data_IF_384821637778
#
_entry.id   IF_384821637778
#
_cell.length_a   1.000
_cell.length_b   1.000
_cell.length_c   1.000
_cell.angle_alpha   90.00
_cell.angle_beta   90.00
_cell.angle_gamma   90.00
#
_symmetry.space_group_name_H-M   'P 1'
#
loop_
_entity.id
_entity.type
_entity.pdbx_description
1 polymer ?
#
# COMPACT_ATOMS: atom_id res chain seq x y z
N UNK A 1 7.48 6.45 -8.84
CA UNK A 1 6.81 5.41 -8.25
C UNK A 1 7.03 3.94 -8.02
N UNK A 2 6.90 3.03 -6.77
CA UNK A 2 7.07 1.89 -6.84
C UNK A 2 6.12 0.77 -6.44
N UNK A 3 5.74 -0.33 -7.85
CA UNK A 3 4.68 -0.51 -7.80
C UNK A 3 5.03 -2.15 -6.48
N UNK A 4 4.60 -2.14 -5.20
CA UNK A 4 4.78 -2.75 -4.79
C UNK A 4 2.96 -3.82 -3.84
N UNK A 5 2.75 -3.90 -5.46
CA UNK A 5 1.50 -4.74 -5.35
C UNK A 5 1.43 -5.71 -6.54
N UNK A 6 2.35 -5.66 -7.31
CA UNK A 6 2.39 -7.02 -8.45
C UNK A 6 3.31 -8.25 -8.18
N UNK A 7 2.84 -8.41 -7.20
CA UNK A 7 3.69 -9.57 -6.07
C UNK A 7 5.01 -9.23 -5.67
N UNK A 8 6.02 -8.22 -6.34
CA UNK A 8 6.93 -7.91 -6.14
C UNK A 8 6.92 -6.75 -4.49
N UNK A 9 6.79 -6.90 -3.45
CA UNK A 9 6.78 -5.78 -3.03
C UNK A 9 8.34 -5.66 -2.29
N UNK A 10 9.39 -4.63 -2.10
CA UNK A 10 10.43 -3.94 -1.74
C UNK A 10 10.70 -4.37 -0.40
N UNK A 11 11.82 -4.75 -0.11
CA UNK A 11 12.04 -4.91 0.98
C UNK A 11 12.60 -2.84 1.73
N UNK A 12 12.62 -3.04 3.26
CA UNK A 12 12.76 -1.64 3.39
C UNK A 12 14.38 -1.14 3.04
N UNK A 13 15.27 -2.22 2.98
CA UNK A 13 16.42 -2.12 2.55
C UNK A 13 16.32 -1.34 0.82
N UNK A 14 15.75 -2.05 0.42
CA UNK A 14 15.67 -2.01 -1.55
C UNK A 14 15.16 -0.64 -1.72
N UNK A 15 14.41 -0.43 -0.80
CA UNK A 15 13.81 1.02 -0.56
C UNK A 15 14.70 1.90 -0.13
N UNK A 16 15.17 1.92 0.74
CA UNK A 16 16.68 2.70 0.86
C UNK A 16 17.45 2.36 0.53
N UNK A 17 17.81 1.93 -0.31
CA UNK A 17 18.77 1.90 -1.70
C UNK A 17 18.38 2.55 -3.01
N UNK A 18 17.02 2.76 -3.12
CA UNK A 18 16.42 3.18 -4.47
C UNK A 18 15.94 4.90 -3.47
N UNK A 19 15.89 5.28 -2.34
CA UNK A 19 15.83 6.94 -2.17
C UNK A 19 17.58 7.02 -2.32
N UNK A 20 18.48 6.37 -2.34
CA UNK A 20 19.81 7.19 -1.94
C UNK A 20 20.04 7.51 -3.62
N UNK A 21 19.49 6.69 -4.45
CA UNK A 21 19.44 6.84 -6.18
C UNK A 21 18.98 8.43 -6.48
N UNK A 22 17.57 8.43 -5.59
CA UNK A 22 16.36 9.60 -6.34
C UNK A 22 17.18 11.01 -5.75
N UNK A 23 17.96 10.71 -4.47
CA UNK A 23 18.49 11.70 -3.51
C UNK A 23 19.56 12.01 -4.63
N UNK A 24 20.60 11.38 -5.14
CA UNK A 24 21.36 11.73 -6.28
C UNK A 24 21.26 12.20 -7.89
N UNK A 25 20.11 11.80 -8.19
CA UNK A 25 19.16 12.55 -9.20
C UNK A 25 18.72 13.76 -9.10
N UNK A 26 18.69 14.53 -8.06
CA UNK A 26 17.70 15.94 -7.66
C UNK A 26 16.19 15.43 -7.36
N UNK A 27 16.11 14.07 -7.40
CA UNK A 27 14.53 14.02 -7.18
C UNK A 27 13.81 13.85 -5.49
N UNK A 28 13.01 14.68 -5.15
CA UNK A 28 12.62 15.06 -4.28
C UNK A 28 10.93 14.30 -3.76
N UNK A 29 10.76 13.60 -4.13
CA UNK A 29 9.68 12.50 -3.72
C UNK A 29 9.92 11.11 -4.59
N UNK A 30 9.46 10.13 -3.87
CA UNK A 30 9.26 8.66 -3.88
C UNK A 30 7.77 8.21 -3.78
N UNK A 31 7.12 8.00 -4.78
CA UNK A 31 5.88 7.12 -4.01
C UNK A 31 5.59 5.77 -4.07
N UNK A 32 4.90 5.23 -2.88
CA UNK A 32 4.83 3.87 -2.60
C UNK A 32 3.62 3.15 -3.32
N UNK A 33 3.15 2.65 -4.15
CA UNK A 33 1.79 2.32 -4.75
C UNK A 33 1.89 0.58 -4.09
N UNK A 34 0.56 0.68 -3.35
CA UNK A 34 0.35 -0.31 -2.04
C UNK A 34 -1.57 -1.00 -2.21
N UNK A 35 -1.56 -1.58 -3.33
CA UNK A 35 -3.21 -2.27 -3.04
C UNK A 35 -3.55 -2.57 -1.93
N UNK A 36 -3.02 -3.98 -1.84
CA UNK A 36 -3.29 -4.85 -0.16
C UNK A 36 -2.07 -4.74 0.43
N UNK A 37 -0.56 -4.47 -0.11
CA UNK A 37 0.39 -4.84 0.65
C UNK A 37 0.78 -3.44 2.15
N UNK A 38 0.29 -3.42 2.97
CA UNK A 38 0.43 -2.90 3.97
C UNK A 38 -0.72 -3.27 5.09
N UNK A 39 -0.06 -2.88 6.80
CA UNK A 39 -0.82 -3.76 7.78
C UNK A 39 -2.45 -2.48 7.78
N UNK A 40 -3.49 -3.42 7.78
CA UNK A 40 -4.80 -2.42 8.23
C UNK A 40 -5.48 -3.47 9.70
N UNK A 41 -5.20 -2.60 10.64
CA UNK A 41 -5.91 -2.96 11.91
C UNK A 41 -7.49 -3.76 11.77
N UNK A 42 -7.62 -5.06 12.60
CA UNK A 42 -8.89 -5.17 12.40
C UNK A 42 -9.31 -6.15 10.91
N UNK A 43 -8.48 -5.88 10.51
CA UNK A 43 -8.50 -7.02 8.58
C UNK A 43 -7.40 -7.71 8.53
N UNK A 44 -7.07 -8.90 8.91
CA UNK A 44 -6.72 -10.36 8.72
C UNK A 44 -6.06 -10.90 7.64
N UNK A 45 -6.99 -10.74 6.50
CA UNK A 45 -7.30 -10.99 5.58
C UNK A 45 -6.29 -10.07 4.49
N UNK A 46 -6.29 -8.69 4.92
CA UNK A 46 -5.62 -7.61 3.51
C UNK A 46 -4.23 -7.77 3.80
N UNK A 47 -3.96 -8.12 2.35
CA UNK A 47 -2.22 -8.42 2.38
C UNK A 47 -1.65 -9.77 3.34
N UNK A 48 -2.79 -10.85 3.17
CA UNK A 48 -2.52 -11.95 4.03
C UNK A 48 -1.62 -12.69 2.76
N UNK A 49 -0.09 -13.25 3.13
CA UNK A 49 0.71 -13.99 2.35
C UNK A 49 1.34 -12.96 0.88
N UNK A 50 1.32 -11.94 1.38
CA UNK A 50 1.66 -10.65 0.07
C UNK A 50 2.54 -10.36 0.50
N UNK A 51 3.71 -10.32 1.48
CA UNK A 51 4.51 -9.63 2.29
C UNK A 51 4.44 -7.97 2.27
N UNK A 52 2.88 -7.88 2.92
CA UNK A 52 2.46 -6.00 2.90
C UNK A 52 3.44 -5.79 4.22
N UNK A 53 3.76 -4.39 4.42
CA UNK A 53 4.52 -4.03 5.07
C UNK A 53 3.59 -3.89 6.63
N UNK A 54 4.77 -3.91 7.71
CA UNK A 54 4.24 -3.49 8.69
C UNK A 54 4.27 -1.85 8.87
N UNK A 55 3.62 -1.04 10.27
CA UNK A 55 3.53 -0.03 10.45
C UNK A 55 4.84 0.38 10.62
N UNK A 56 5.55 -0.19 11.49
CA UNK A 56 7.35 0.15 11.91
C UNK A 56 7.77 -0.18 10.29
N UNK A 57 7.48 -0.95 9.23
CA UNK A 57 9.13 -0.31 8.00
C UNK A 57 8.54 0.74 7.31
N UNK A 58 6.90 0.81 7.20
CA UNK A 58 6.85 2.45 6.16
C UNK A 58 7.74 3.33 7.31
N UNK A 59 7.26 3.58 8.52
CA UNK A 59 7.96 4.77 9.45
C UNK A 59 9.60 4.95 8.97
N UNK A 60 10.07 3.53 9.00
CA UNK A 60 11.42 3.40 9.12
C UNK A 60 11.87 3.97 7.72
N UNK A 61 11.22 3.93 6.43
CA UNK A 61 11.37 4.06 5.49
C UNK A 61 10.75 6.09 4.96
N UNK A 62 10.29 5.95 5.59
CA UNK A 62 9.67 7.52 5.64
C UNK A 62 10.81 8.47 6.31
N UNK A 63 10.89 7.71 7.79
CA UNK A 63 12.45 8.68 8.44
C UNK A 63 13.10 8.85 7.56
N UNK A 64 14.03 7.88 6.59
CA UNK A 64 14.99 7.67 6.15
C UNK A 64 14.61 8.46 5.26
N UNK A 65 14.01 8.54 4.14
CA UNK A 65 13.25 9.20 3.16
C UNK A 65 13.98 11.07 3.51
N UNK A 66 13.31 11.32 4.44
CA UNK A 66 13.40 12.74 5.35
C UNK A 66 14.46 13.27 5.23
N UNK A 67 15.74 12.09 5.86
CA UNK A 67 16.75 12.55 6.01
C UNK A 67 17.61 13.32 4.24
N UNK A 68 17.44 12.85 3.04
CA UNK A 68 17.38 13.09 2.20
C UNK A 68 16.85 14.17 1.38
N UNK A 69 15.90 15.10 2.14
CA UNK A 69 14.56 15.94 1.28
C UNK A 69 13.80 15.27 0.48
N UNK A 70 13.33 13.86 0.81
CA UNK A 70 12.17 13.21 -0.19
C UNK A 70 11.42 12.81 0.70
N UNK A 71 9.85 13.31 0.15
CA UNK A 71 8.37 12.55 0.62
C UNK A 71 8.33 11.43 0.44
N UNK A 72 7.63 10.58 1.28
CA UNK A 72 7.59 9.43 0.98
C UNK A 72 5.78 9.40 0.77
N UNK A 73 5.47 9.16 -0.53
CA UNK A 73 3.76 9.39 -0.54
C UNK A 73 3.31 8.21 -0.98
N UNK A 74 2.58 8.09 0.29
CA UNK A 74 1.45 6.52 -0.22
C UNK A 74 0.53 6.61 -1.63
N UNK A 75 0.27 5.44 -2.17
CA UNK A 75 -0.53 5.07 -2.97
C UNK A 75 -1.56 4.21 -3.22
N UNK A 76 -2.49 4.23 -2.40
CA UNK A 76 -3.29 3.43 -1.89
C UNK A 76 -4.71 3.35 -3.03
N UNK A 77 -5.37 2.07 -2.33
CA UNK A 77 -7.00 2.08 -3.32
C UNK A 77 -7.86 1.91 -2.52
N UNK A 78 -8.84 3.12 -3.18
CA UNK A 78 -10.40 3.36 -1.78
C UNK A 78 -11.48 2.80 -3.08
N UNK A 79 -11.32 2.16 -3.95
CA UNK A 79 -12.23 1.82 -5.32
C UNK A 79 -12.20 0.59 -5.71
N UNK A 80 -11.46 0.45 -6.58
CA UNK A 80 -10.66 -0.57 -7.54
C UNK A 80 -9.11 -1.29 -7.07
N UNK A 81 -8.94 -2.24 -8.31
CA UNK A 81 -7.64 -2.89 -8.02
C UNK A 81 -7.26 -3.13 -6.80
N UNK A 82 -8.61 -3.62 -6.35
CA UNK A 82 -8.21 -4.82 -4.94
C UNK A 82 -8.70 -6.16 -4.87
N UNK A 83 -8.21 -6.75 -6.02
CA UNK A 83 -8.29 -8.11 -6.06
C UNK A 83 -8.03 -8.97 -5.22
N UNK A 84 -6.84 -8.81 -4.60
CA UNK A 84 -6.15 -9.47 -3.72
C UNK A 84 -6.91 -9.62 -2.19
N UNK A 85 -7.18 -7.76 -1.87
CA UNK A 85 -8.07 -7.61 -0.94
C UNK A 85 -9.19 -8.62 -0.85
N UNK A 86 -10.04 -8.61 -2.14
CA UNK A 86 -11.63 -8.73 -2.36
C UNK A 86 -11.90 -10.32 -2.54
N UNK A 87 -11.01 -11.20 -2.49
CA UNK A 87 -10.62 -12.81 -2.88
C UNK A 87 -11.53 -13.25 -1.61
N UNK A 88 -11.14 -12.95 -0.45
CA UNK A 88 -11.20 -13.83 1.22
C UNK A 88 -12.69 -13.75 1.25
N UNK A 89 -13.08 -14.58 2.16
CA UNK A 89 -14.35 -14.98 2.30
C UNK A 89 -14.82 -13.66 3.23
N UNK A 90 -16.20 -13.09 3.17
CA UNK A 90 -17.25 -11.89 4.11
C UNK A 90 -16.54 -10.96 3.25
N UNK A 91 -16.14 -10.62 2.09
CA UNK A 91 -15.77 -9.58 1.39
C UNK A 91 -16.87 -8.79 0.34
N UNK A 92 -17.97 -10.11 -0.07
CA UNK A 92 -19.14 -10.04 -0.84
C UNK A 92 -19.94 -9.05 -0.69
N UNK A 93 -20.28 -8.51 1.00
CA UNK A 93 -20.82 -7.37 0.87
C UNK A 93 -20.44 -6.42 0.33
N UNK A 94 -19.40 -5.72 0.44
CA UNK A 94 -18.69 -4.57 -0.20
C UNK A 94 -18.13 -4.69 -1.52
N UNK A 95 -18.08 -5.83 -2.01
CA UNK A 95 -17.77 -6.25 -3.40
C UNK A 95 -18.93 -5.84 -5.17
N UNK A 96 -18.55 -4.90 -5.90
CA UNK A 96 -19.31 -4.83 -6.94
C UNK A 96 -19.13 -5.98 -8.29
N UNK A 97 -17.47 -6.14 -8.06
CA UNK A 97 -17.14 -7.11 -8.95
C UNK A 97 -15.72 -7.40 -8.68
N UNK A 98 -15.01 -8.54 -9.09
CA UNK A 98 -14.03 -8.84 -9.27
C UNK A 98 -13.04 -8.53 -8.02
N UNK A 99 -12.66 -7.10 -8.18
CA UNK A 99 -11.49 -6.15 -8.01
C UNK A 99 -12.24 -4.85 -7.40
N UNK A 100 -13.51 -4.51 -7.60
CA UNK A 100 -14.00 -2.87 -7.13
C UNK A 100 -15.09 -2.93 -5.97
N UNK A 101 -15.01 -2.15 -5.37
CA UNK A 101 -15.62 -1.96 -4.06
C UNK A 101 -17.74 -1.28 -4.58
N UNK A 102 -18.20 -1.54 -3.55
CA UNK A 102 -19.96 -0.95 -3.95
C UNK A 102 -19.60 0.67 -3.72
N UNK A 103 -19.32 1.72 -4.66
CA UNK A 103 -19.88 3.27 -4.02
C UNK A 103 -21.25 2.79 -3.62
N UNK A 104 -21.24 4.01 -2.20
CA UNK A 104 -22.05 4.69 -1.78
C UNK A 104 -23.02 4.05 -0.50
N UNK A 105 -21.94 2.75 -0.24
CA UNK A 105 -22.10 1.49 0.95
C UNK A 105 -21.84 2.36 1.97
N UNK A 106 -22.60 1.98 3.00
CA UNK A 106 -21.66 2.26 4.53
C UNK A 106 -20.92 1.46 4.67
N UNK A 107 -21.16 -0.15 4.50
CA UNK A 107 -20.65 -0.89 4.58
C UNK A 107 -19.00 -0.79 4.16
N UNK A 108 -18.85 -0.29 2.65
CA UNK A 108 -17.72 0.17 1.79
C UNK A 108 -16.76 1.31 2.53
N UNK A 109 -17.39 2.67 2.96
CA UNK A 109 -17.16 3.59 3.76
C UNK A 109 -15.99 3.08 4.89
N UNK A 110 -16.37 2.33 5.99
CA UNK A 110 -16.29 1.49 7.10
C UNK A 110 -14.98 0.89 7.15
N UNK A 111 -14.83 0.05 5.67
CA UNK A 111 -13.72 -0.77 5.01
C UNK A 111 -12.81 0.38 4.60
N UNK A 112 -12.48 1.54 4.24
CA UNK A 112 -11.82 2.64 4.04
C UNK A 112 -11.51 3.38 5.08
N UNK A 113 -12.13 3.80 6.06
CA UNK A 113 -11.86 4.72 7.18
C UNK A 113 -11.46 3.38 7.89
#
# INVERSE_FOLDING_TARGET
MLDCSRNAVFTVEKVKSVIRTLAKMGMNVLMLYTEDTYEVPGEPYFGSYRGRYIKAEIQEMDAYASMFGIELVPCIQTLAHLHNALKWPGKNKIKDSTDVLIVGKEETNLYIY
#
